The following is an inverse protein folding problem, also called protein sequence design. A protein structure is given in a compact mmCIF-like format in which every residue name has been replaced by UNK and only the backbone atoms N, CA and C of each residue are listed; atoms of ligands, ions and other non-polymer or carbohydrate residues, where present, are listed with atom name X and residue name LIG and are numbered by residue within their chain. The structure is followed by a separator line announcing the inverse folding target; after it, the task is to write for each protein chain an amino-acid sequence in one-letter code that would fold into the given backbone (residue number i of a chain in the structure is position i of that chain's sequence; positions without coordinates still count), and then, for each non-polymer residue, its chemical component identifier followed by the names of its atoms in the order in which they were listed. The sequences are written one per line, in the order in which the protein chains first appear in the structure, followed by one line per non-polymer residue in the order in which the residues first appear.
data_IF_879939142814
#
_entry.id   IF_879939142814
#
_cell.length_a   1.000
_cell.length_b   1.000
_cell.length_c   1.000
_cell.angle_alpha   90.00
_cell.angle_beta   90.00
_cell.angle_gamma   90.00
#
_symmetry.space_group_name_H-M   'P 1'
#
loop_
_entity.id
_entity.type
_entity.pdbx_description
1 polymer ?
#
# COMPACT_ATOMS: atom_id res chain seq x y z
N UNK A 1 -64.94 28.23 73.82
CA UNK A 1 -65.34 27.94 72.69
C UNK A 1 -64.02 27.30 72.21
N UNK A 2 -63.16 26.05 72.23
CA UNK A 2 -62.50 25.89 71.54
C UNK A 2 -62.27 24.57 70.74
N UNK A 3 -62.69 23.62 69.59
CA UNK A 3 -62.17 22.46 69.16
C UNK A 3 -62.40 23.06 67.72
N UNK A 4 -62.38 21.76 67.12
CA UNK A 4 -62.24 22.19 65.39
C UNK A 4 -60.95 22.95 65.00
N UNK A 5 -59.96 22.46 64.70
CA UNK A 5 -58.85 22.56 63.18
C UNK A 5 -58.00 21.64 63.33
N UNK A 6 -57.38 20.45 63.56
CA UNK A 6 -56.71 20.14 63.03
C UNK A 6 -57.42 18.54 62.04
N UNK A 7 -57.19 18.95 60.90
CA UNK A 7 -56.53 17.66 59.98
C UNK A 7 -56.27 18.29 58.35
N UNK A 8 -55.64 17.11 57.88
CA UNK A 8 -55.25 17.30 56.29
C UNK A 8 -54.45 18.41 55.61
N UNK A 9 -53.24 17.79 56.46
CA UNK A 9 -52.12 18.27 54.61
C UNK A 9 -51.96 16.82 54.32
N UNK A 10 -52.17 16.69 52.61
CA UNK A 10 -52.15 15.31 52.90
C UNK A 10 -50.55 15.24 52.36
N UNK A 11 -50.44 13.88 51.81
CA UNK A 11 -49.00 13.41 51.13
C UNK A 11 -48.62 13.31 50.27
N UNK A 12 -47.46 13.35 49.72
CA UNK A 12 -46.54 13.52 48.35
C UNK A 12 -46.92 12.09 48.26
N UNK A 13 -46.82 11.55 47.18
CA UNK A 13 -46.62 10.30 46.51
C UNK A 13 -44.97 9.78 46.17
N UNK A 14 -44.96 8.68 46.94
CA UNK A 14 -43.27 7.61 46.59
C UNK A 14 -43.11 7.52 45.27
N UNK A 15 -42.40 7.67 44.94
CA UNK A 15 -41.60 7.24 43.80
C UNK A 15 -41.12 5.13 43.73
N UNK A 16 -41.44 4.58 42.80
CA UNK A 16 -41.34 3.36 42.74
C UNK A 16 -39.82 3.16 43.05
N UNK A 17 -39.14 2.42 43.62
CA UNK A 17 -37.68 1.79 43.48
C UNK A 17 -37.66 0.91 42.13
N UNK A 18 -36.32 1.02 41.93
CA UNK A 18 -35.75 0.52 40.38
C UNK A 18 -36.03 -1.27 40.39
N UNK A 19 -36.29 -1.95 39.93
CA UNK A 19 -35.46 -3.50 39.81
C UNK A 19 -34.11 -3.78 40.12
N UNK A 20 -33.84 -4.77 40.44
CA UNK A 20 -32.62 -5.55 41.15
C UNK A 20 -31.82 -5.55 39.28
N UNK A 21 -30.93 -5.48 39.28
CA UNK A 21 -30.16 -6.06 37.91
C UNK A 21 -30.01 -7.23 37.16
N UNK A 22 -30.37 -7.14 36.52
CA UNK A 22 -30.43 -9.07 35.87
C UNK A 22 -29.26 -9.29 35.48
N UNK A 23 -29.39 -10.49 36.22
CA UNK A 23 -28.28 -11.60 36.33
C UNK A 23 -27.42 -12.19 34.91
N UNK A 24 -26.45 -11.47 35.26
CA UNK A 24 -25.48 -12.07 34.33
C UNK A 24 -25.49 -13.32 33.46
N UNK A 25 -26.30 -13.76 32.57
CA UNK A 25 -26.48 -14.71 31.28
C UNK A 25 -24.90 -15.33 31.24
N UNK A 26 -24.60 -16.21 31.98
CA UNK A 26 -23.19 -17.14 32.01
C UNK A 26 -23.38 -17.88 30.38
N UNK A 27 -22.52 -17.92 29.20
CA UNK A 27 -22.95 -18.51 27.99
C UNK A 27 -22.84 -20.11 28.17
N UNK A 28 -23.83 -21.06 27.39
CA UNK A 28 -24.15 -22.00 27.83
C UNK A 28 -23.39 -22.83 27.79
N UNK A 29 -22.76 -23.95 28.54
CA UNK A 29 -21.88 -24.74 28.66
C UNK A 29 -21.26 -25.13 26.91
N UNK A 30 -22.03 -25.06 26.51
CA UNK A 30 -21.58 -26.10 24.57
C UNK A 30 -20.98 -24.50 24.09
N UNK A 31 -21.17 -23.67 24.26
CA UNK A 31 -20.48 -22.51 23.77
C UNK A 31 -18.99 -22.04 23.96
N UNK A 32 -19.30 -23.03 25.43
CA UNK A 32 -17.57 -22.46 26.44
C UNK A 32 -16.85 -23.84 25.89
N UNK A 33 -17.51 -24.86 25.82
CA UNK A 33 -16.40 -25.82 25.11
C UNK A 33 -16.49 -25.71 23.73
N UNK A 34 -16.76 -25.22 22.97
CA UNK A 34 -16.37 -24.86 21.30
C UNK A 34 -15.56 -23.68 21.11
N UNK A 35 -16.12 -22.73 22.20
CA UNK A 35 -14.88 -21.99 22.56
C UNK A 35 -13.05 -22.24 22.78
N UNK A 36 -13.00 -23.34 23.52
CA UNK A 36 -12.49 -23.51 24.18
C UNK A 36 -11.97 -24.48 22.77
N UNK A 37 -12.33 -25.00 22.38
CA UNK A 37 -12.04 -26.18 21.10
C UNK A 37 -11.22 -25.56 20.12
N UNK A 38 -11.72 -24.18 19.72
CA UNK A 38 -11.57 -23.23 18.42
C UNK A 38 -10.31 -22.86 19.08
N UNK A 39 -10.19 -22.25 20.29
CA UNK A 39 -8.92 -21.83 20.76
C UNK A 39 -7.53 -22.73 20.85
N UNK A 40 -7.75 -24.01 21.40
CA UNK A 40 -7.00 -25.11 21.17
C UNK A 40 -6.30 -25.46 19.67
N UNK A 41 -7.43 -25.19 18.69
CA UNK A 41 -7.12 -26.00 17.43
C UNK A 41 -6.41 -24.42 17.07
N UNK A 42 -6.70 -23.17 17.08
CA UNK A 42 -6.14 -22.00 16.90
C UNK A 42 -4.63 -21.90 17.31
N UNK A 43 -4.53 -22.42 18.56
CA UNK A 43 -3.07 -22.26 18.99
C UNK A 43 -2.00 -23.64 18.81
N UNK A 44 -2.87 -24.93 18.52
CA UNK A 44 -2.17 -25.92 17.57
C UNK A 44 -1.66 -25.33 16.08
N UNK A 45 -2.37 -24.68 15.34
CA UNK A 45 -1.94 -24.24 14.34
C UNK A 45 -0.95 -23.69 14.27
N UNK A 46 -1.13 -22.61 14.92
CA UNK A 46 0.38 -21.43 15.53
C UNK A 46 1.76 -22.02 15.71
N UNK A 47 1.37 -23.37 16.54
CA UNK A 47 2.53 -23.98 16.85
C UNK A 47 3.20 -25.10 16.03
N UNK A 48 2.46 -25.51 14.94
CA UNK A 48 2.97 -26.17 13.25
C UNK A 48 3.09 -25.02 12.58
N UNK A 49 3.01 -23.79 12.40
CA UNK A 49 3.53 -22.38 11.81
C UNK A 49 4.69 -22.37 12.05
N UNK A 50 4.98 -22.14 13.21
CA UNK A 50 6.31 -21.79 13.99
C UNK A 50 7.29 -22.66 14.30
N UNK A 51 6.64 -24.50 13.60
CA UNK A 51 7.93 -25.21 13.97
C UNK A 51 8.56 -25.28 12.28
N UNK A 52 7.37 -24.87 11.44
CA UNK A 52 7.51 -25.05 10.25
C UNK A 52 8.93 -24.11 9.62
N UNK A 53 8.32 -22.85 10.44
CA UNK A 53 9.48 -21.25 10.20
C UNK A 53 10.64 -21.64 10.66
N UNK A 54 10.75 -23.23 11.87
CA UNK A 54 12.08 -23.19 12.35
C UNK A 54 12.95 -23.82 11.62
N UNK A 55 12.08 -25.02 11.13
CA UNK A 55 12.68 -25.98 9.83
C UNK A 55 13.53 -25.13 8.75
N UNK A 56 12.40 -24.45 8.11
CA UNK A 56 12.77 -23.64 7.12
C UNK A 56 14.21 -22.48 7.69
N UNK A 57 14.39 -22.38 8.57
CA UNK A 57 15.72 -21.39 9.10
C UNK A 57 16.58 -22.44 9.09
N UNK A 58 16.59 -23.41 9.81
CA UNK A 58 17.53 -24.77 9.53
C UNK A 58 18.36 -24.46 8.62
N UNK A 59 17.32 -25.19 7.45
CA UNK A 59 17.81 -25.52 5.71
C UNK A 59 18.24 -24.45 5.26
N UNK A 60 18.28 -23.32 5.51
CA UNK A 60 18.77 -22.37 5.45
C UNK A 60 19.65 -21.91 5.72
N UNK A 61 20.00 -22.15 6.87
CA UNK A 61 21.07 -21.90 7.53
C UNK A 61 22.35 -23.48 7.21
N UNK A 62 21.99 -24.30 6.96
CA UNK A 62 22.77 -25.37 6.58
C UNK A 62 23.06 -25.30 5.18
N UNK A 63 22.64 -24.89 4.03
CA UNK A 63 22.70 -24.40 2.67
C UNK A 63 23.85 -23.73 2.58
N UNK A 64 23.60 -22.30 3.53
CA UNK A 64 24.38 -21.17 3.83
C UNK A 64 25.52 -21.62 3.86
N UNK A 65 25.56 -22.83 4.98
CA UNK A 65 26.92 -22.91 5.85
C UNK A 65 27.99 -23.87 4.63
N UNK A 66 27.05 -25.02 3.87
CA UNK A 66 27.96 -26.04 3.03
C UNK A 66 28.60 -24.81 1.92
N UNK A 67 28.02 -23.26 1.23
CA UNK A 67 28.41 -22.90 0.23
C UNK A 67 29.29 -22.03 0.84
N UNK A 68 30.07 -21.97 1.90
CA UNK A 68 31.11 -21.66 2.74
C UNK A 68 32.35 -22.66 2.87
N UNK A 69 32.40 -23.65 3.03
CA UNK A 69 32.99 -24.89 2.96
C UNK A 69 33.80 -25.67 2.15
N UNK A 70 33.33 -24.88 0.60
CA UNK A 70 33.56 -25.49 -0.33
C UNK A 70 34.79 -24.92 -0.84
N UNK A 71 36.22 -24.75 -0.41
CA UNK A 71 37.54 -23.97 -0.96
C UNK A 71 38.77 -24.45 -0.06
N UNK A 72 38.97 -25.67 -1.34
CA UNK A 72 40.46 -26.08 -0.68
C UNK A 72 41.20 -27.09 -1.76
N UNK A 73 42.45 -26.82 -2.30
CA UNK A 73 42.88 -27.87 -3.87
C UNK A 73 43.30 -29.04 -3.22
N UNK A 74 43.24 -30.34 -4.40
CA UNK A 74 44.53 -31.01 -4.72
C UNK A 74 44.27 -32.48 -5.39
N UNK A 75 45.04 -32.05 -6.36
CA UNK A 75 45.31 -33.02 -7.84
C UNK A 75 45.59 -34.28 -7.46
N UNK A 76 45.82 -35.29 -8.73
CA UNK A 76 46.00 -36.72 -8.86
C UNK A 76 44.82 -37.87 -8.51
N UNK A 77 44.37 -39.13 -9.31
CA UNK A 77 45.17 -39.40 -10.32
C UNK A 77 44.19 -39.94 -11.90
N UNK A 78 44.58 -40.41 -12.37
CA UNK A 78 43.76 -41.33 -13.71
C UNK A 78 44.15 -42.87 -14.15
N UNK A 79 43.07 -43.16 -14.27
CA UNK A 79 43.35 -43.94 -15.67
C UNK A 79 41.75 -44.03 -16.63
N UNK A 80 42.48 -43.82 -17.72
CA UNK A 80 42.25 -44.21 -19.41
C UNK A 80 41.52 -45.52 -19.29
N UNK A 81 40.09 -45.73 -20.00
CA UNK A 81 40.52 -45.71 -21.47
C UNK A 81 38.98 -44.69 -22.22
N UNK A 82 38.53 -44.41 -23.36
CA UNK A 82 39.62 -43.99 -24.48
C UNK A 82 39.03 -43.07 -25.52
N UNK A 83 38.75 -43.12 -26.59
CA UNK A 83 38.11 -41.84 -27.96
C UNK A 83 36.83 -42.41 -28.75
N UNK A 84 36.40 -41.51 -29.45
CA UNK A 84 36.68 -41.34 -30.93
C UNK A 84 36.62 -39.64 -30.90
N UNK A 85 37.85 -38.78 -31.96
CA UNK A 85 38.43 -38.85 -33.08
C UNK A 85 37.02 -38.18 -33.56
N UNK A 86 37.59 -36.60 -34.17
CA UNK A 86 38.66 -35.89 -34.05
C UNK A 86 37.85 -35.04 -35.49
N UNK A 87 37.87 -33.01 -35.18
CA UNK A 87 37.47 -32.66 -35.98
C UNK A 87 37.77 -30.89 -35.48
N UNK A 88 38.67 -30.32 -36.79
CA UNK A 88 38.70 -28.48 -36.42
C UNK A 88 39.11 -28.68 -37.99
N UNK A 89 39.43 -27.19 -37.96
CA UNK A 89 38.45 -25.67 -37.80
C UNK A 89 37.94 -25.53 -39.08
N UNK A 90 37.99 -23.77 -39.76
CA UNK A 90 38.43 -22.25 -39.04
C UNK A 90 37.10 -21.42 -39.10
N UNK A 91 37.16 -20.15 -39.98
CA UNK A 91 36.60 -19.22 -39.31
C UNK A 91 35.77 -18.30 -39.87
N UNK A 92 35.66 -16.92 -39.67
CA UNK A 92 34.79 -15.64 -39.91
C UNK A 92 35.35 -15.18 -41.56
N UNK A 93 34.55 -15.14 -42.39
CA UNK A 93 34.40 -14.63 -43.95
C UNK A 93 32.74 -14.09 -43.81
N UNK A 94 32.45 -12.70 -43.87
CA UNK A 94 32.95 -11.88 -44.49
C UNK A 94 33.04 -11.57 -46.13
N UNK A 95 31.33 -11.80 -46.65
CA UNK A 95 31.08 -10.99 -48.17
C UNK A 95 30.33 -9.63 -47.86
N UNK A 96 30.60 -8.60 -48.17
CA UNK A 96 31.37 -7.58 -49.77
C UNK A 96 30.47 -8.58 -50.64
N UNK A 97 29.43 -8.10 -51.58
CA UNK A 97 28.75 -7.91 -52.89
C UNK A 97 29.05 -5.89 -53.26
N UNK A 98 29.46 -5.39 -54.05
CA UNK A 98 29.07 -4.37 -54.48
C UNK A 98 28.91 -4.34 -55.87
N UNK A 99 28.38 -2.97 -56.27
CA UNK A 99 28.51 -2.55 -57.93
C UNK A 99 27.49 -3.43 -58.84
N UNK A 100 26.81 -2.74 -59.33
CA UNK A 100 26.18 -1.08 -59.91
C UNK A 100 24.85 -1.41 -60.39
N UNK A 101 23.92 -0.29 -60.53
CA UNK A 101 24.19 0.70 -61.71
C UNK A 101 22.98 2.27 -61.24
N UNK A 102 23.40 3.16 -61.63
CA UNK A 102 22.47 4.14 -60.85
C UNK A 102 21.09 5.23 -61.56
N UNK A 103 20.63 5.95 -60.56
CA UNK A 103 19.94 7.27 -60.52
C UNK A 103 19.44 7.67 -59.88
N UNK A 104 19.94 9.08 -60.29
CA UNK A 104 19.57 10.37 -59.13
C UNK A 104 18.67 10.69 -57.91
N UNK A 105 18.51 11.17 -56.72
CA UNK A 105 17.59 12.04 -56.50
C UNK A 105 18.14 12.96 -54.93
N UNK A 106 18.73 14.24 -55.00
CA UNK A 106 18.59 14.47 -53.52
C UNK A 106 17.37 14.45 -52.45
N UNK A 107 18.38 13.87 -51.23
CA UNK A 107 18.06 15.24 -50.12
C UNK A 107 18.66 14.89 -48.52
N UNK A 108 19.18 15.96 -48.12
CA UNK A 108 19.72 15.90 -46.71
C UNK A 108 19.28 15.87 -45.70
N UNK A 109 19.20 14.87 -44.74
CA UNK A 109 18.76 15.53 -42.91
C UNK A 109 19.70 14.65 -42.49
N UNK A 110 20.45 15.80 -41.44
CA UNK A 110 20.50 14.89 -40.55
C UNK A 110 19.95 14.29 -39.09
N UNK A 111 20.80 13.31 -39.18
CA UNK A 111 19.39 12.84 -38.07
C UNK A 111 20.10 13.36 -36.89
N UNK A 112 19.64 13.50 -35.83
CA UNK A 112 20.63 13.72 -34.55
C UNK A 112 20.57 12.38 -33.34
N UNK A 113 21.87 11.45 -33.29
CA UNK A 113 22.00 10.58 -32.36
C UNK A 113 21.15 9.97 -31.62
N UNK A 114 20.66 9.27 -31.65
CA UNK A 114 19.74 8.33 -30.30
C UNK A 114 20.60 8.46 -29.66
N UNK A 115 21.53 8.64 -28.95
CA UNK A 115 22.03 8.36 -27.08
C UNK A 115 21.83 9.71 -26.36
N UNK A 116 20.22 9.42 -25.61
CA UNK A 116 20.01 10.02 -24.50
C UNK A 116 18.98 9.33 -23.48
N UNK A 117 19.76 8.63 -22.26
CA UNK A 117 18.77 8.34 -21.32
C UNK A 117 17.56 6.97 -21.37
N UNK A 118 18.03 6.07 -21.00
CA UNK A 118 16.48 4.98 -20.78
C UNK A 118 16.55 4.63 -19.92
N UNK A 119 16.36 5.84 -19.03
CA UNK A 119 15.78 5.74 -17.48
C UNK A 119 13.95 6.25 -17.19
N UNK A 120 13.76 8.04 -18.19
CA UNK A 120 12.14 8.18 -17.80
C UNK A 120 11.23 7.41 -18.45
N UNK A 121 11.61 6.17 -19.63
CA UNK A 121 10.34 5.69 -20.37
C UNK A 121 10.05 4.40 -19.56
N UNK A 122 10.18 3.76 -18.38
CA UNK A 122 9.77 2.86 -18.00
C UNK A 122 8.10 2.95 -17.18
N UNK A 123 8.22 3.85 -16.62
CA UNK A 123 7.50 4.78 -15.98
C UNK A 123 5.97 4.93 -16.62
N UNK A 124 6.07 5.39 -17.47
CA UNK A 124 5.04 6.65 -18.40
C UNK A 124 4.09 5.24 -19.49
N UNK A 125 4.48 4.11 -18.92
CA UNK A 125 4.61 3.17 -20.11
C UNK A 125 2.93 2.29 -20.44
N UNK A 126 2.36 2.17 -21.20
CA UNK A 126 0.79 1.79 -21.68
C UNK A 126 0.60 0.71 -20.53
N UNK A 127 1.49 0.04 -20.33
CA UNK A 127 1.28 -1.43 -19.14
C UNK A 127 1.11 -0.71 -17.85
N UNK A 128 1.67 0.81 -17.56
CA UNK A 128 1.93 1.45 -15.72
C UNK A 128 0.13 1.77 -16.02
N UNK A 129 0.21 2.36 -17.15
CA UNK A 129 -1.49 3.14 -16.73
C UNK A 129 -2.76 1.91 -17.06
N UNK A 130 -2.51 0.86 -17.55
CA UNK A 130 -3.42 -0.13 -17.24
C UNK A 130 -3.42 -0.80 -16.25
N UNK A 131 -2.16 -1.18 -15.32
CA UNK A 131 -2.25 -1.43 -14.22
C UNK A 131 -2.73 -0.36 -13.23
N UNK A 132 -2.75 1.12 -13.18
CA UNK A 132 -3.09 2.00 -12.53
C UNK A 132 -4.51 1.90 -12.82
N UNK A 133 -5.20 1.95 -13.50
CA UNK A 133 -6.53 1.77 -14.24
C UNK A 133 -7.49 0.44 -13.00
N UNK A 134 -6.85 -0.32 -13.53
CA UNK A 134 -7.14 -1.22 -12.79
C UNK A 134 -7.30 -1.29 -11.28
N UNK A 135 -6.01 -0.29 -10.62
CA UNK A 135 -6.02 0.08 -9.22
C UNK A 135 -6.86 1.38 -8.97
N UNK A 136 -7.43 2.00 -9.65
CA UNK A 136 -8.15 3.26 -9.36
C UNK A 136 -9.64 2.49 -9.41
N UNK A 137 -9.89 1.55 -10.34
CA UNK A 137 -10.94 0.41 -10.57
C UNK A 137 -11.78 0.22 -9.34
N UNK A 138 -10.55 -0.64 -8.62
CA UNK A 138 -10.73 -1.09 -7.29
C UNK A 138 -10.73 -0.19 -6.27
N UNK A 139 -10.22 0.94 -5.99
CA UNK A 139 -10.65 2.04 -5.61
C UNK A 139 -11.96 2.59 -5.34
N UNK A 140 -12.57 2.82 -6.97
CA UNK A 140 -14.05 3.41 -6.87
C UNK A 140 -14.85 2.13 -6.50
N UNK A 141 -15.08 1.11 -7.04
CA UNK A 141 -15.48 -0.10 -6.32
C UNK A 141 -15.32 0.03 -4.68
N UNK A 142 -14.25 0.21 -4.44
CA UNK A 142 -14.23 -0.03 -2.53
C UNK A 142 -14.56 1.35 -2.11
N UNK A 143 -15.54 2.11 -2.92
CA UNK A 143 -15.93 3.67 -2.47
C UNK A 143 -17.63 3.04 -2.20
N UNK A 144 -17.57 2.49 -3.05
CA UNK A 144 -19.29 1.72 -3.30
C UNK A 144 -19.22 0.76 -2.01
N UNK A 145 -18.76 -0.26 -2.15
CA UNK A 145 -18.51 -1.37 -1.08
C UNK A 145 -17.19 -1.22 -0.36
N UNK A 146 -16.96 -0.97 0.95
CA UNK A 146 -16.21 -0.78 2.02
C UNK A 146 -15.51 -2.54 2.43
N UNK A 147 -16.40 -3.49 2.14
CA UNK A 147 -15.78 -5.06 2.14
C UNK A 147 -15.21 -5.19 0.98
N UNK A 148 -15.15 -4.72 -0.43
CA UNK A 148 -14.80 -5.09 -1.30
C UNK A 148 -12.79 -5.64 -1.36
N UNK A 149 -11.99 -4.94 -0.44
CA UNK A 149 -10.87 -5.11 -0.25
C UNK A 149 -10.66 -6.25 0.35
N UNK A 150 -11.47 -6.47 1.31
CA UNK A 150 -11.40 -7.92 2.05
C UNK A 150 -11.81 -9.33 1.33
N UNK A 151 -13.05 -8.94 0.48
CA UNK A 151 -13.66 -10.18 -0.62
C UNK A 151 -12.90 -10.43 -1.43
N UNK A 152 -11.94 -8.99 -1.86
CA UNK A 152 -10.45 -9.89 -3.01
C UNK A 152 -9.62 -10.25 -2.61
N UNK A 153 -9.09 -10.40 -1.19
CA UNK A 153 -8.27 -10.70 -0.06
C UNK A 153 -8.12 -12.35 0.26
N UNK A 154 -9.88 -12.40 0.54
CA UNK A 154 -10.65 -13.58 0.95
C UNK A 154 -10.40 -14.82 -0.42
N UNK A 155 -10.27 -14.10 -1.58
CA UNK A 155 -10.69 -15.20 -2.99
C UNK A 155 -9.26 -15.19 -3.55
N UNK A 156 -8.57 -13.93 -3.19
CA UNK A 156 -7.31 -14.15 -4.47
C UNK A 156 -7.58 -13.42 -5.24
N UNK A 157 -8.43 -12.86 -5.46
CA UNK A 157 -8.78 -11.85 -6.75
C UNK A 157 -7.47 -12.09 -8.02
N UNK A 158 -7.37 -12.62 -8.97
CA UNK A 158 -6.15 -12.55 -9.65
C UNK A 158 -6.43 -11.04 -10.79
N UNK A 159 -7.50 -10.63 -10.99
CA UNK A 159 -7.57 -9.05 -11.24
C UNK A 159 -6.78 -7.90 -11.05
N UNK A 160 -7.81 -7.58 -9.69
CA UNK A 160 -7.24 -6.53 -8.63
C UNK A 160 -5.76 -6.58 -7.86
N UNK A 161 -6.16 -7.90 -7.17
CA UNK A 161 -4.81 -8.03 -6.00
C UNK A 161 -3.40 -7.79 -7.18
N UNK A 162 -3.12 -8.12 -8.26
CA UNK A 162 -1.65 -8.13 -8.64
C UNK A 162 -1.13 -6.49 -9.11
N UNK A 163 -2.10 -5.77 -9.79
CA UNK A 163 -2.09 -4.60 -9.85
C UNK A 163 -1.55 -3.60 -8.34
N UNK A 164 -3.02 -3.76 -7.27
CA UNK A 164 -2.98 -3.56 -5.99
C UNK A 164 -1.33 -3.58 -5.31
N UNK A 165 -1.17 -4.98 -5.53
CA UNK A 165 0.51 -5.43 -4.58
C UNK A 165 1.70 -4.37 -5.34
N UNK A 166 1.33 -4.36 -6.90
CA UNK A 166 2.46 -3.64 -7.43
C UNK A 166 2.54 -2.20 -7.12
N UNK A 167 1.55 -1.56 -6.90
CA UNK A 167 1.48 -0.04 -6.23
C UNK A 167 1.74 -0.14 -5.60
N UNK A 168 1.26 -0.35 -4.32
CA UNK A 168 1.91 -0.82 -3.00
C UNK A 168 2.99 -1.02 -3.07
N UNK A 169 3.70 -1.51 -3.83
CA UNK A 169 5.04 -2.10 -3.55
C UNK A 169 5.85 -0.66 -4.22
N UNK A 170 5.46 -0.22 -5.10
CA UNK A 170 6.47 0.91 -5.91
C UNK A 170 5.90 2.52 -4.41
N UNK A 171 5.16 2.58 -4.04
CA UNK A 171 4.63 3.45 -2.97
C UNK A 171 5.87 2.82 -2.05
N UNK A 172 6.35 1.79 -1.65
CA UNK A 172 6.70 1.30 -0.35
C UNK A 172 8.28 1.21 -0.80
N UNK A 173 9.04 1.13 -1.89
CA UNK A 173 10.05 1.37 -2.68
C UNK A 173 10.84 2.90 -1.75
N UNK A 174 9.83 3.50 -2.87
CA UNK A 174 10.46 5.18 -2.60
C UNK A 174 10.57 5.55 -1.17
N UNK A 175 9.14 5.36 -0.33
CA UNK A 175 9.76 5.03 1.04
C UNK A 175 10.58 4.88 1.81
N UNK A 176 11.57 3.53 1.72
CA UNK A 176 12.05 2.95 1.86
C UNK A 176 13.85 3.87 1.29
N UNK A 177 13.67 4.41 -0.08
CA UNK A 177 14.44 5.32 -0.32
C UNK A 177 14.44 6.56 0.52
N UNK A 178 13.68 7.67 1.02
CA UNK A 178 13.90 8.54 1.43
C UNK A 178 14.34 8.51 2.97
N UNK A 179 13.43 7.36 3.43
CA UNK A 179 14.24 6.96 4.96
C UNK A 179 15.87 6.68 4.90
N UNK A 180 16.15 6.55 3.77
CA UNK A 180 17.93 6.02 3.56
C UNK A 180 19.05 7.68 3.16
N UNK A 181 17.84 8.44 3.23
CA UNK A 181 18.41 9.73 3.27
C UNK A 181 18.06 11.08 4.08
N UNK A 182 17.44 10.87 4.84
CA UNK A 182 17.37 11.09 6.24
C UNK A 182 17.04 10.32 7.52
N UNK A 183 17.52 10.55 8.81
CA UNK A 183 17.49 10.34 10.12
C UNK A 183 16.23 10.19 10.49
N UNK A 184 14.86 9.67 10.21
CA UNK A 184 13.64 9.66 10.86
C UNK A 184 13.34 9.13 11.62
N UNK A 185 13.74 9.37 13.19
CA UNK A 185 13.17 8.49 14.28
C UNK A 185 12.03 7.87 14.28
N UNK A 186 11.48 6.87 14.46
CA UNK A 186 10.42 6.01 15.09
C UNK A 186 9.57 6.93 15.10
N UNK A 187 9.27 7.58 16.10
CA UNK A 187 8.37 8.83 16.91
C UNK A 187 8.05 9.41 15.73
N UNK A 188 8.49 10.24 15.19
CA UNK A 188 8.42 10.94 13.69
C UNK A 188 7.73 10.11 12.53
N UNK A 189 8.32 8.42 12.32
CA UNK A 189 7.32 8.17 11.41
C UNK A 189 6.03 7.73 12.21
N UNK A 190 6.19 6.42 13.18
CA UNK A 190 4.50 7.03 14.03
C UNK A 190 3.25 7.85 13.72
N UNK A 191 4.15 9.23 14.11
CA UNK A 191 3.76 10.71 14.21
C UNK A 191 2.95 10.68 12.59
N UNK A 192 3.47 10.86 11.66
CA UNK A 192 3.84 10.76 10.23
C UNK A 192 2.57 9.56 9.32
N UNK A 193 2.94 8.50 10.48
CA UNK A 193 1.55 7.31 9.75
C UNK A 193 0.11 7.49 10.52
N UNK A 194 0.22 8.09 11.47
CA UNK A 194 -1.39 8.21 12.55
C UNK A 194 -2.46 9.27 11.60
N UNK A 195 -1.44 10.33 10.80
CA UNK A 195 -2.18 11.61 10.99
C UNK A 195 -2.56 11.99 8.67
N UNK A 196 -3.43 11.81 8.51
CA UNK A 196 -3.26 12.00 6.94
C UNK A 196 -3.34 13.15 6.45
N UNK A 197 -3.77 14.58 7.37
CA UNK A 197 -3.48 15.88 6.53
C UNK A 197 -2.02 16.00 7.23
N UNK A 198 -1.19 16.96 6.76
CA UNK A 198 0.05 17.63 7.11
C UNK A 198 -0.07 18.82 6.81
N UNK A 199 0.09 20.36 7.04
CA UNK A 199 0.76 21.41 6.24
C UNK A 199 2.12 21.72 7.03
N UNK A 200 2.91 22.94 6.18
CA UNK A 200 3.68 23.29 6.56
C UNK A 200 4.06 24.77 6.81
N UNK A 201 4.48 25.41 7.63
CA UNK A 201 4.30 26.95 7.71
C UNK A 201 6.07 27.52 7.97
N UNK A 202 6.06 27.95 7.36
CA UNK A 202 7.38 28.67 6.93
C UNK A 202 7.68 29.16 8.52
N UNK A 203 9.07 29.90 9.20
CA UNK A 203 9.37 30.49 10.11
C UNK A 203 10.74 31.15 9.94
N UNK A 204 10.53 32.27 10.31
CA UNK A 204 11.43 33.48 10.25
C UNK A 204 12.69 32.70 9.94
N UNK A 205 13.14 32.31 11.00
CA UNK A 205 14.69 31.35 11.54
C UNK A 205 15.01 30.30 10.14
N UNK A 206 14.49 30.58 9.23
CA UNK A 206 14.54 29.57 8.23
C UNK A 206 14.01 27.77 8.02
N UNK A 207 13.49 27.68 9.66
CA UNK A 207 12.76 26.48 9.92
C UNK A 207 11.46 26.44 9.37
N UNK A 208 10.90 25.21 8.82
CA UNK A 208 9.85 24.62 9.01
C UNK A 208 8.79 24.36 10.26
N UNK A 209 7.85 24.75 10.60
CA UNK A 209 7.00 23.69 11.51
C UNK A 209 5.95 23.48 11.00
N UNK A 210 6.11 21.67 10.99
CA UNK A 210 5.01 20.63 10.51
C UNK A 210 4.50 20.34 11.23
N UNK A 211 2.93 20.71 10.95
CA UNK A 211 1.90 20.11 11.72
C UNK A 211 0.94 18.80 11.11
N UNK A 212 0.81 18.38 11.57
CA UNK A 212 -0.19 16.64 11.40
C UNK A 212 -1.55 16.82 11.69
N UNK A 213 -2.21 15.88 11.14
CA UNK A 213 -3.45 16.18 11.83
C UNK A 213 -4.43 15.37 10.63
N UNK A 214 -6.16 15.44 10.68
CA UNK A 214 -7.13 14.82 10.07
C UNK A 214 -7.43 13.44 10.94
N UNK A 215 -8.37 12.56 10.43
CA UNK A 215 -9.08 11.78 11.09
C UNK A 215 -8.06 10.85 10.60
N UNK A 216 -7.78 9.70 11.87
CA UNK A 216 -7.11 7.98 11.47
C UNK A 216 -7.76 7.57 10.97
N UNK A 217 -7.46 6.30 10.18
CA UNK A 217 -8.23 5.54 9.18
C UNK A 217 -7.90 4.14 9.39
N UNK A 218 -8.37 2.83 9.24
CA UNK A 218 -8.32 1.99 9.08
C UNK A 218 -6.87 1.36 7.82
N UNK A 219 -5.55 1.16 8.23
CA UNK A 219 -4.98 0.96 6.68
C UNK A 219 -5.22 -0.23 6.00
N UNK A 220 -6.22 -0.99 6.44
CA UNK A 220 -6.87 -1.96 4.94
C UNK A 220 -7.72 -1.42 4.46
N UNK A 221 -8.46 -1.44 5.44
CA UNK A 221 -10.10 -1.12 5.12
C UNK A 221 -10.41 0.11 4.37
N UNK A 222 -9.29 1.21 4.95
CA UNK A 222 -9.28 3.11 4.41
C UNK A 222 -10.71 3.16 5.09
N UNK A 223 -11.23 2.94 5.68
CA UNK A 223 -12.38 3.14 7.09
C UNK A 223 -11.92 4.04 7.83
N UNK A 224 -12.22 5.38 7.91
CA UNK A 224 -12.18 6.70 8.77
C UNK A 224 -12.43 5.96 10.40
N UNK A 225 -11.58 5.96 11.44
CA UNK A 225 -11.74 5.41 12.59
C UNK A 225 -12.38 6.73 13.87
N UNK A 226 -13.25 6.48 13.83
CA UNK A 226 -14.76 7.21 14.99
C UNK A 226 -14.49 7.07 16.24
N UNK A 227 -13.10 7.41 16.77
CA UNK A 227 -12.57 7.31 18.09
C UNK A 227 -12.23 8.63 19.08
N UNK A 228 -13.10 9.40 19.49
CA UNK A 228 -12.44 10.04 20.56
C UNK A 228 -11.22 10.50 21.49
N UNK A 229 -10.19 10.13 21.09
CA UNK A 229 -8.57 9.60 21.72
C UNK A 229 -7.29 9.66 20.93
N UNK A 230 -7.77 10.60 19.74
CA UNK A 230 -6.79 10.39 18.96
C UNK A 230 -5.29 11.33 19.84
N UNK A 231 -4.19 10.98 19.66
CA UNK A 231 -3.06 11.68 20.21
C UNK A 231 -3.27 13.41 19.87
N UNK A 232 -2.89 14.39 20.39
CA UNK A 232 -2.53 15.79 20.39
C UNK A 232 -1.54 16.23 19.55
N UNK A 233 -2.23 16.50 18.52
CA UNK A 233 -1.44 16.85 17.33
C UNK A 233 -0.26 17.32 17.29
N UNK A 234 0.66 16.96 17.12
CA UNK A 234 2.36 17.08 17.35
C UNK A 234 2.76 17.72 16.13
N UNK A 235 3.16 19.30 16.34
CA UNK A 235 3.87 19.81 15.45
C UNK A 235 5.53 19.43 15.63
N UNK A 236 6.39 19.08 14.75
CA UNK A 236 7.81 19.05 14.20
C UNK A 236 8.06 20.47 13.64
N UNK A 237 9.87 20.78 14.11
CA UNK A 237 10.45 21.77 13.92
C UNK A 237 11.27 21.25 12.90
N UNK A 238 11.30 21.19 11.72
CA UNK A 238 12.72 21.02 10.62
C UNK A 238 13.31 21.70 10.07
N UNK A 239 14.23 21.50 9.35
CA UNK A 239 14.90 22.54 8.24
C UNK A 239 14.35 22.19 6.88
N UNK A 240 14.61 23.37 6.28
CA UNK A 240 13.02 23.31 4.83
C UNK A 240 13.53 22.44 4.01
N UNK A 241 14.92 21.64 3.67
CA UNK A 241 15.52 20.74 3.13
C UNK A 241 14.93 19.34 3.99
N UNK A 242 14.76 19.21 4.88
CA UNK A 242 14.46 17.53 5.65
C UNK A 242 12.98 17.95 5.46
N UNK A 243 12.50 18.75 6.17
CA UNK A 243 10.65 19.24 5.20
C UNK A 243 10.05 18.43 4.21
N UNK A 244 10.98 18.41 3.11
CA UNK A 244 10.81 17.99 1.38
C UNK A 244 10.62 16.55 1.82
N UNK A 245 11.34 15.45 2.44
CA UNK A 245 12.15 14.60 2.63
C UNK A 245 10.82 13.89 3.19
N UNK A 246 10.37 15.18 4.63
CA UNK A 246 9.15 14.28 4.91
C UNK A 246 7.61 14.36 4.64
N UNK A 247 7.74 15.52 3.47
CA UNK A 247 6.80 15.44 3.03
C UNK A 247 6.05 14.67 2.01
N UNK A 248 7.40 14.18 1.29
CA UNK A 248 7.21 13.18 0.49
C UNK A 248 7.16 11.74 0.68
N UNK A 249 7.43 11.52 2.08
CA UNK A 249 7.72 10.13 3.00
C UNK A 249 5.86 10.38 3.26
N UNK A 250 5.10 11.46 4.07
CA UNK A 250 4.25 11.38 4.75
C UNK A 250 3.15 11.34 2.99
N UNK A 251 3.33 11.93 2.27
CA UNK A 251 2.68 11.87 0.79
C UNK A 251 2.15 10.13 -0.10
N UNK A 252 3.95 9.59 0.09
CA UNK A 252 3.80 8.28 -0.30
C UNK A 252 3.16 7.32 0.68
N UNK A 253 2.78 7.76 1.86
CA UNK A 253 2.30 6.73 2.75
C UNK A 253 0.63 6.95 2.68
N UNK A 254 0.38 7.91 2.73
CA UNK A 254 -1.06 8.04 2.41
C UNK A 254 -1.86 8.08 1.26
N UNK A 255 -0.69 7.97 -0.24
CA UNK A 255 -0.88 7.84 -0.98
C UNK A 255 -2.61 7.17 -1.63
N UNK A 256 -3.09 6.07 -0.89
CA UNK A 256 -3.50 4.99 -1.05
C UNK A 256 -5.06 5.29 -0.88
N UNK A 257 -5.27 6.28 0.54
CA UNK A 257 -6.08 6.83 1.32
C UNK A 257 -6.42 7.80 0.63
N UNK A 258 -5.37 8.82 0.40
CA UNK A 258 -5.80 10.29 -0.53
C UNK A 258 -6.44 9.39 -2.18
N UNK A 259 -6.04 8.67 -2.63
CA UNK A 259 -6.75 8.09 -4.04
C UNK A 259 -8.04 7.82 -3.87
N UNK A 260 -8.11 7.00 -2.81
CA UNK A 260 -9.57 6.31 -2.31
C UNK A 260 -10.53 7.48 -2.01
N UNK A 261 -9.73 8.71 -1.38
CA UNK A 261 -10.96 9.83 -1.12
C UNK A 261 -11.41 10.60 -2.11
N UNK A 262 -10.26 10.92 -3.46
CA UNK A 262 -10.61 11.15 -4.54
C UNK A 262 -11.43 10.50 -5.69
N UNK A 263 -11.53 9.07 -5.43
CA UNK A 263 -12.31 8.03 -6.17
C UNK A 263 -13.52 8.10 -5.35
N UNK A 264 -13.85 8.63 -3.98
CA UNK A 264 -14.99 8.35 -3.28
C UNK A 264 -15.65 9.87 -3.68
N UNK A 265 -15.08 10.60 -3.75
CA UNK A 265 -15.64 11.87 -4.13
C UNK A 265 -16.29 12.11 -5.51
N UNK A 266 -16.05 11.08 -6.58
CA UNK A 266 -15.80 10.52 -8.41
C UNK A 266 -17.61 10.13 -8.06
N UNK A 267 -17.58 9.57 -7.03
CA UNK A 267 -18.36 8.27 -6.90
C UNK A 267 -20.00 8.85 -6.32
N UNK A 268 -19.52 9.56 -5.01
CA UNK A 268 -20.58 10.35 -4.67
C UNK A 268 -21.10 11.77 -5.44
N UNK A 269 -20.17 11.84 -5.91
CA UNK A 269 -20.61 13.38 -7.43
C UNK A 269 -21.75 12.89 -8.34
N UNK A 270 -21.20 11.16 -8.60
CA UNK A 270 -22.52 10.77 -9.73
C UNK A 270 -23.42 10.31 -9.15
N UNK A 271 -23.39 9.65 -7.61
CA UNK A 271 -24.88 9.10 -7.10
C UNK A 271 -25.50 10.76 -7.11
N UNK A 272 -24.77 11.81 -7.12
CA UNK A 272 -25.83 12.81 -6.91
C UNK A 272 -26.43 13.22 -8.00
N UNK A 273 -25.93 13.30 -9.57
CA UNK A 273 -26.28 13.62 -10.24
C UNK A 273 -27.15 12.87 -10.91
N UNK A 274 -27.61 11.64 -10.82
CA UNK A 274 -28.50 10.09 -11.02
C UNK A 274 -29.14 10.18 -10.11
N UNK A 275 -30.71 9.69 -10.91
CA UNK A 275 -31.60 9.20 -9.42
C UNK A 275 -31.44 7.39 -9.27
N UNK A 276 -30.90 7.29 -8.15
CA UNK A 276 -31.01 5.82 -8.19
C UNK A 276 -30.05 5.33 -8.83
N UNK A 277 -28.27 5.63 -9.43
CA UNK A 277 -27.74 5.00 -10.18
C UNK A 277 -27.36 3.36 -9.67
N UNK A 278 -27.47 2.56 -10.48
CA UNK A 278 -26.31 1.39 -10.21
C UNK A 278 -25.16 1.08 -9.96
N UNK A 279 -24.65 0.45 -9.02
CA UNK A 279 -23.39 0.73 -8.54
C UNK A 279 -22.31 0.26 -9.39
N UNK A 280 -22.90 -0.77 -10.21
CA UNK A 280 -21.65 -0.93 -11.81
C UNK A 280 -21.78 0.16 -12.56
N UNK A 281 -23.28 1.10 -12.77
CA UNK A 281 -23.31 2.20 -13.55
C UNK A 281 -21.96 3.62 -12.73
N UNK A 282 -22.06 3.37 -11.91
CA UNK A 282 -21.11 4.25 -11.54
C UNK A 282 -19.92 4.49 -11.60
N UNK A 283 -19.85 2.93 -10.84
CA UNK A 283 -17.83 2.18 -11.40
C UNK A 283 -17.64 2.53 -12.97
N UNK A 284 -18.72 2.20 -14.10
CA UNK A 284 -18.38 2.87 -15.85
C UNK A 284 -18.61 3.81 -15.62
N UNK A 285 -19.13 4.61 -15.04
CA UNK A 285 -19.14 6.02 -15.46
C UNK A 285 -17.78 6.90 -14.36
N UNK A 286 -17.67 6.70 -13.45
CA UNK A 286 -15.83 6.72 -13.61
C UNK A 286 -14.64 6.48 -14.11
N UNK A 287 -14.89 5.31 -14.64
CA UNK A 287 -14.10 4.89 -15.06
C UNK A 287 -14.04 5.36 -16.86
N UNK A 288 -15.24 5.50 -17.04
CA UNK A 288 -15.36 6.60 -18.47
C UNK A 288 -14.68 7.64 -18.42
N UNK A 289 -14.82 8.31 -17.38
CA UNK A 289 -13.59 9.79 -16.95
C UNK A 289 -12.02 9.69 -17.42
N UNK A 290 -11.65 9.78 -18.84
CA UNK A 290 -10.45 9.73 -18.78
C UNK A 290 -9.53 10.68 -18.41
N UNK A 291 -9.84 11.97 -18.44
CA UNK A 291 -9.55 13.17 -17.83
C UNK A 291 -9.33 13.22 -16.82
N UNK A 292 -10.01 12.82 -15.39
CA UNK A 292 -10.02 12.33 -14.25
C UNK A 292 -9.07 11.37 -13.69
N UNK A 293 -8.66 10.03 -14.81
CA UNK A 293 -7.65 9.05 -14.56
C UNK A 293 -6.49 9.67 -14.80
N UNK A 294 -6.30 10.41 -16.12
CA UNK A 294 -5.02 10.82 -16.51
C UNK A 294 -4.02 12.28 -15.35
N UNK A 295 -5.80 12.74 -15.03
CA UNK A 295 -4.96 13.81 -13.67
C UNK A 295 -4.62 12.43 -12.92
N UNK A 296 -5.09 11.67 -12.18
CA UNK A 296 -4.67 10.91 -10.79
C UNK A 296 -3.35 9.92 -11.25
N UNK A 297 -3.17 9.58 -12.79
CA UNK A 297 -1.85 9.01 -12.97
C UNK A 297 -1.01 9.85 -13.08
N UNK A 298 -1.02 10.87 -13.50
CA UNK A 298 0.13 11.99 -13.71
C UNK A 298 0.37 12.57 -12.48
N UNK A 299 -0.05 12.63 -11.51
CA UNK A 299 -0.35 12.79 -9.98
C UNK A 299 0.58 11.73 -9.23
N UNK A 300 0.91 10.37 -9.62
CA UNK A 300 1.23 9.17 -9.17
C UNK A 300 2.68 9.16 -9.62
N UNK A 301 2.94 9.40 -11.02
CA UNK A 301 4.06 9.63 -11.43
C UNK A 301 5.01 10.58 -10.67
N UNK A 302 4.39 11.96 -10.80
CA UNK A 302 5.01 12.84 -10.31
C UNK A 302 5.30 12.81 -8.53
N UNK A 303 4.93 12.43 -8.22
CA UNK A 303 5.15 11.77 -6.59
C UNK A 303 6.20 11.02 -6.89
N UNK A 304 6.24 9.60 -7.82
CA UNK A 304 7.17 8.59 -7.35
C UNK A 304 8.42 9.58 -8.31
N UNK A 305 8.13 10.59 -8.85
CA UNK A 305 9.51 11.00 -9.81
C UNK A 305 10.11 12.19 -8.80
N UNK A 306 9.09 12.69 -8.18
CA UNK A 306 10.06 13.92 -7.21
C UNK A 306 10.35 13.00 -5.80
N UNK A 307 10.11 11.90 -5.20
CA UNK A 307 10.38 10.86 -4.47
C UNK A 307 11.59 10.59 -5.02
N UNK A 308 12.02 10.10 -6.54
CA UNK A 308 13.26 9.35 -7.09
C UNK A 308 14.77 10.54 -6.98
N UNK A 309 13.98 11.54 -6.94
CA UNK A 309 15.37 13.29 -6.92
C UNK A 309 15.43 13.17 -5.49
N UNK A 310 14.34 13.79 -5.07
CA UNK A 310 14.77 14.32 -3.76
C UNK A 310 15.27 13.98 -2.54
#
# INVERSE_FOLDING_TARGET
QQKLYLDRRQSLPSLPKPPPPAISQTPPRLERDERERKEKEKEQKEKEQKEKLRSSEEDRKRLREEKRGGGGEKKTERPSRARPVKAEPPPKKRKKWQKEVPSDSDSSTDGPSEDQAPVRGGMNSRAMREMFRSYIEMLVSTALDPDMIQALEDTDDELYLPPMRKIDSLLNEQKRRLLRRVNMSGQHQETLHTFPKMTADPLDSGAVKLHLGGECYNRKTLNRVKKSTAPKQQDLKLSTETCRVYSLYHSLHHYKYHTFLNCKKETDSIEQAAEDPGQEEVVQQCMANQGWLETLFNSFIDLLTLSTKA
#
